data_IF_960146794588
#
_entry.id   IF_960146794588
#
_cell.length_a   1.000
_cell.length_b   1.000
_cell.length_c   1.000
_cell.angle_alpha   90.00
_cell.angle_beta   90.00
_cell.angle_gamma   90.00
#
_symmetry.space_group_name_H-M   'P 1'
#
loop_
_entity.id
_entity.type
_entity.pdbx_description
1 polymer ?
#
# COMPACT_ATOMS: atom_id res chain seq x y z
N UNK A 1 -19.87 -1.35 -32.03
CA UNK A 1 -18.91 -0.08 -30.92
C UNK A 1 -20.15 -0.45 -29.87
N UNK A 2 -19.40 -0.19 -28.51
CA UNK A 2 -19.84 -0.47 -27.16
C UNK A 2 -20.50 1.10 -26.44
N UNK A 3 -21.85 1.15 -26.31
CA UNK A 3 -22.71 2.62 -26.20
C UNK A 3 -21.87 3.10 -24.82
N UNK A 4 -21.37 4.39 -25.14
CA UNK A 4 -20.43 5.15 -24.25
C UNK A 4 -21.45 4.72 -22.87
N UNK A 5 -20.80 4.38 -21.51
CA UNK A 5 -21.16 4.36 -20.13
C UNK A 5 -21.29 5.78 -19.75
N UNK A 6 -21.61 6.29 -19.09
CA UNK A 6 -21.33 7.56 -18.03
C UNK A 6 -20.01 7.99 -17.47
N UNK A 7 -19.42 8.30 -16.88
CA UNK A 7 -18.12 8.59 -16.14
C UNK A 7 -18.69 8.09 -14.69
N UNK A 8 -19.71 8.10 -14.06
CA UNK A 8 -19.99 7.50 -13.28
C UNK A 8 -20.77 6.17 -12.73
N UNK A 9 -20.67 5.24 -14.10
CA UNK A 9 -20.74 3.89 -14.14
C UNK A 9 -19.81 3.12 -14.48
N UNK A 10 -18.27 3.68 -14.69
CA UNK A 10 -17.19 3.49 -14.64
C UNK A 10 -17.21 2.50 -13.48
N UNK A 11 -16.75 1.13 -13.00
CA UNK A 11 -16.11 0.58 -12.09
C UNK A 11 -14.65 1.28 -11.46
N UNK A 12 -14.88 1.49 -10.30
CA UNK A 12 -13.49 2.08 -9.65
C UNK A 12 -12.35 1.01 -9.22
N UNK A 13 -13.19 -0.33 -9.16
CA UNK A 13 -12.97 -1.49 -8.85
C UNK A 13 -10.94 -2.19 -8.91
N UNK A 14 -10.62 -2.41 -8.80
CA UNK A 14 -9.26 -2.66 -9.47
C UNK A 14 -9.63 -4.29 -9.88
N UNK A 15 -9.05 -4.81 -11.02
CA UNK A 15 -8.79 -6.29 -11.51
C UNK A 15 -7.94 -6.64 -11.85
N UNK A 16 -7.16 -7.98 -11.07
CA UNK A 16 -6.42 -8.16 -11.40
C UNK A 16 -6.38 -9.44 -12.31
N UNK A 17 -5.16 -9.75 -13.41
CA UNK A 17 -5.59 -10.73 -14.46
C UNK A 17 -4.37 -11.10 -15.19
N UNK A 18 -4.32 -12.49 -15.52
CA UNK A 18 -3.36 -12.57 -16.62
C UNK A 18 -3.58 -12.53 -18.52
N UNK A 19 -2.98 -12.22 -19.17
CA UNK A 19 -2.94 -12.83 -20.20
C UNK A 19 -2.32 -14.63 -21.31
N UNK A 20 -2.56 -14.32 -22.40
CA UNK A 20 -2.32 -15.38 -22.66
C UNK A 20 -1.24 -15.57 -22.96
N UNK A 21 0.05 -14.67 -22.88
CA UNK A 21 1.02 -14.63 -23.09
C UNK A 21 2.35 -14.81 -21.88
N UNK A 22 1.34 -14.87 -20.80
CA UNK A 22 1.71 -14.60 -19.26
C UNK A 22 1.85 -13.49 -18.92
N UNK A 23 1.41 -12.20 -18.93
CA UNK A 23 1.67 -11.12 -18.70
C UNK A 23 0.58 -10.73 -17.46
N UNK A 24 1.32 -10.58 -16.27
CA UNK A 24 0.23 -10.84 -14.94
C UNK A 24 -0.15 -8.94 -15.50
N UNK A 25 -1.42 -8.27 -15.35
CA UNK A 25 -2.00 -6.88 -15.55
C UNK A 25 -2.51 -6.48 -14.23
N UNK A 26 -2.46 -5.58 -13.37
CA UNK A 26 -3.40 -5.27 -12.45
C UNK A 26 -4.21 -3.93 -12.98
N UNK A 27 -5.55 -3.60 -13.28
CA UNK A 27 -6.25 -2.20 -13.71
C UNK A 27 -6.79 -1.61 -12.42
N UNK A 28 -7.05 -0.26 -12.47
CA UNK A 28 -8.25 0.79 -11.68
C UNK A 28 -7.99 0.53 -10.56
N UNK A 29 -8.75 0.37 -9.37
CA UNK A 29 -8.51 0.43 -8.21
C UNK A 29 -8.19 1.91 -7.46
N UNK A 30 -8.10 1.64 -6.10
CA UNK A 30 -7.95 3.24 -5.59
C UNK A 30 -6.60 3.34 -4.83
N UNK A 31 -6.03 3.96 -4.36
CA UNK A 31 -5.14 4.39 -3.47
C UNK A 31 -5.79 3.75 -1.38
N UNK A 32 -6.99 4.17 -1.69
CA UNK A 32 -7.33 3.11 0.12
C UNK A 32 -7.35 1.46 -0.18
N UNK A 33 -7.39 1.23 -1.44
CA UNK A 33 -7.51 -0.47 -1.25
C UNK A 33 -6.20 -0.94 -1.96
N UNK A 34 -5.11 -0.17 -2.33
CA UNK A 34 -3.94 -0.77 -2.52
C UNK A 34 -3.58 -1.91 -1.96
N UNK A 35 -3.29 -2.18 -0.36
CA UNK A 35 -3.30 -3.06 0.39
C UNK A 35 -4.02 -4.31 -0.02
N UNK A 36 -5.07 -4.18 -0.36
CA UNK A 36 -5.77 -5.44 -0.74
C UNK A 36 -5.54 -5.34 -2.20
N UNK A 37 -5.46 -5.07 -3.10
CA UNK A 37 -5.21 -4.72 -4.31
C UNK A 37 -3.60 -5.79 -4.66
N UNK A 38 -2.93 -5.18 -3.84
CA UNK A 38 -1.18 -6.14 -3.56
C UNK A 38 -1.30 -8.00 -3.06
N UNK A 39 -2.17 -8.31 -2.28
CA UNK A 39 -2.84 -9.16 -1.71
C UNK A 39 -3.57 -10.32 -2.84
N UNK A 40 -4.52 -9.75 -3.35
CA UNK A 40 -5.26 -10.08 -4.81
C UNK A 40 -3.85 -10.61 -6.23
N UNK A 41 -3.28 -9.40 -6.47
CA UNK A 41 -2.29 -10.26 -6.88
C UNK A 41 -1.19 -10.83 -6.57
N UNK A 42 -0.79 -11.12 -5.06
CA UNK A 42 -0.26 -11.90 -4.93
C UNK A 42 -0.65 -13.04 -4.75
N UNK A 43 -1.95 -13.72 -4.42
CA UNK A 43 -2.96 -15.22 -4.50
C UNK A 43 -2.58 -15.32 -6.16
N UNK A 44 -3.00 -14.33 -7.11
CA UNK A 44 -2.50 -14.84 -8.57
C UNK A 44 -1.11 -15.56 -8.88
N UNK A 45 -0.10 -14.46 -8.36
CA UNK A 45 1.14 -15.17 -8.65
C UNK A 45 1.04 -16.61 -7.90
N UNK A 46 0.66 -16.92 -6.62
CA UNK A 46 0.87 -18.25 -5.57
C UNK A 46 0.42 -19.14 -6.79
N UNK A 47 -0.86 -18.89 -6.78
CA UNK A 47 -1.74 -19.75 -7.70
C UNK A 47 -1.12 -20.54 -9.28
N UNK A 48 -0.55 -19.53 -9.61
CA UNK A 48 0.27 -19.64 -10.39
C UNK A 48 1.54 -20.43 -10.80
N UNK A 49 2.26 -20.44 -9.68
CA UNK A 49 4.03 -20.32 -9.32
C UNK A 49 4.58 -20.43 -10.03
N UNK A 50 4.24 -18.99 -10.09
CA UNK A 50 5.59 -18.31 -10.98
C UNK A 50 6.82 -18.63 -10.64
N UNK A 51 6.88 -18.32 -8.95
CA UNK A 51 8.39 -18.12 -8.23
C UNK A 51 7.78 -19.62 -7.30
N UNK A 52 9.05 -20.52 -7.73
CA UNK A 52 9.04 -21.52 -6.82
C UNK A 52 9.46 -20.97 -5.20
N UNK A 53 8.88 -21.94 -4.24
CA UNK A 53 8.66 -21.91 -2.56
C UNK A 53 7.69 -20.38 -2.06
N UNK A 54 6.88 -19.93 -3.14
CA UNK A 54 5.98 -19.13 -2.81
C UNK A 54 4.94 -18.92 -1.58
N UNK A 55 5.19 -18.97 -0.24
CA UNK A 55 3.71 -18.87 0.25
C UNK A 55 2.77 -17.49 0.67
N UNK A 56 1.88 -17.53 -0.13
CA UNK A 56 0.91 -16.20 0.46
C UNK A 56 0.43 -16.38 2.27
N UNK A 57 0.67 -16.33 3.07
CA UNK A 57 -0.03 -15.54 4.46
C UNK A 57 -1.08 -14.74 3.77
N UNK A 58 -2.68 -14.63 4.16
CA UNK A 58 -3.61 -13.96 4.30
C UNK A 58 -3.56 -12.85 5.32
N UNK A 59 -3.84 -11.98 4.61
CA UNK A 59 -3.48 -10.54 5.50
C UNK A 59 -2.22 -9.78 6.18
N UNK A 60 -1.19 -10.43 5.83
CA UNK A 60 0.16 -10.57 6.20
C UNK A 60 0.63 -8.97 5.33
N UNK A 61 0.24 -8.45 4.38
CA UNK A 61 0.09 -7.09 4.13
C UNK A 61 0.03 -6.39 5.47
N UNK A 62 -1.24 -6.21 6.34
CA UNK A 62 -1.59 -5.66 7.28
C UNK A 62 -0.71 -5.45 8.75
N UNK A 63 0.74 -5.65 8.46
CA UNK A 63 1.66 -4.64 8.92
C UNK A 63 1.56 -3.08 9.18
N UNK A 64 2.28 -3.24 10.62
CA UNK A 64 2.74 -1.26 10.60
C UNK A 64 3.97 -1.06 9.19
N UNK A 65 4.23 0.02 8.39
CA UNK A 65 5.30 0.43 8.02
C UNK A 65 6.75 0.36 8.80
N UNK A 66 7.46 -0.13 7.49
CA UNK A 66 8.53 -0.38 7.92
C UNK A 66 9.34 0.92 8.00
N UNK A 67 9.07 1.72 7.35
CA UNK A 67 9.76 3.59 7.60
C UNK A 67 8.93 4.43 8.35
N UNK A 68 7.89 3.77 9.15
CA UNK A 68 6.71 4.51 10.04
C UNK A 68 7.89 4.35 11.55
N UNK A 69 8.07 5.34 12.10
CA UNK A 69 8.02 5.98 13.38
C UNK A 69 6.36 6.34 14.15
N UNK A 70 6.23 5.32 15.26
CA UNK A 70 5.77 5.62 16.15
C UNK A 70 5.74 6.49 16.78
N UNK A 71 4.58 7.13 17.11
CA UNK A 71 4.66 8.45 17.94
C UNK A 71 5.11 8.79 19.24
N UNK A 72 4.79 7.25 19.76
CA UNK A 72 5.46 7.21 21.19
C UNK A 72 6.85 7.47 21.23
N UNK A 73 7.31 7.28 20.49
CA UNK A 73 8.92 7.18 19.93
C UNK A 73 9.56 8.24 19.98
N UNK A 74 8.69 8.95 19.15
CA UNK A 74 9.00 10.36 18.72
C UNK A 74 9.37 11.09 19.56
N UNK A 75 9.32 11.86 21.01
CA UNK A 75 9.86 12.34 21.79
C UNK A 75 11.04 11.92 22.25
N UNK A 76 11.31 10.78 22.09
CA UNK A 76 12.80 10.11 22.63
C UNK A 76 13.54 10.61 21.65
N UNK A 77 13.34 10.85 20.07
CA UNK A 77 14.13 10.86 18.84
C UNK A 77 14.55 12.13 19.13
N UNK A 78 13.52 12.98 18.68
CA UNK A 78 13.81 14.63 19.11
C UNK A 78 14.90 14.78 20.20
N UNK A 79 14.62 14.90 21.31
CA UNK A 79 15.39 14.80 22.77
C UNK A 79 17.18 14.32 22.45
N UNK A 80 16.79 13.13 21.83
CA UNK A 80 18.42 12.39 21.03
C UNK A 80 19.11 13.49 20.34
N UNK A 81 18.24 14.46 19.95
CA UNK A 81 18.64 14.90 18.53
C UNK A 81 19.51 16.33 18.77
N UNK A 82 19.41 16.81 20.22
CA UNK A 82 19.38 17.81 20.70
C UNK A 82 19.27 19.31 20.16
N UNK A 83 18.27 18.84 19.35
CA UNK A 83 17.59 20.51 18.36
C UNK A 83 16.36 20.72 19.53
N UNK A 84 16.21 21.88 19.82
CA UNK A 84 14.64 22.58 20.65
C UNK A 84 13.96 23.01 19.64
N UNK A 85 12.49 22.35 19.36
CA UNK A 85 11.41 23.00 18.67
C UNK A 85 10.27 23.09 19.07
N UNK A 86 9.31 24.40 18.60
CA UNK A 86 7.96 24.18 19.04
C UNK A 86 7.33 23.20 18.72
N UNK A 87 6.24 22.99 19.69
CA UNK A 87 5.91 21.53 19.44
C UNK A 87 5.02 21.18 18.13
N UNK A 88 3.77 22.60 17.65
CA UNK A 88 3.72 22.22 16.66
C UNK A 88 4.57 22.48 15.35
N UNK A 89 6.10 22.22 15.37
CA UNK A 89 6.66 22.52 14.26
C UNK A 89 6.98 20.95 14.52
N UNK A 90 7.34 20.68 16.00
CA UNK A 90 7.79 18.95 15.65
C UNK A 90 6.44 18.19 15.74
N UNK A 91 5.36 18.27 15.78
CA UNK A 91 4.46 17.54 15.30
C UNK A 91 4.24 17.51 13.85
N UNK A 92 4.25 18.50 13.09
CA UNK A 92 4.36 19.12 11.49
C UNK A 92 5.51 17.63 11.03
N UNK A 93 7.10 17.67 11.24
CA UNK A 93 7.78 16.62 11.58
C UNK A 93 7.51 15.51 11.11
N UNK A 94 6.97 14.91 12.22
CA UNK A 94 6.10 13.47 12.65
C UNK A 94 5.42 13.55 11.38
N UNK A 95 4.01 14.16 11.46
CA UNK A 95 3.33 13.92 10.36
C UNK A 95 3.73 13.99 9.13
N UNK A 96 4.34 14.60 8.43
CA UNK A 96 5.13 14.60 7.04
C UNK A 96 6.19 13.50 6.87
N UNK A 97 7.08 13.52 7.91
CA UNK A 97 8.35 12.30 7.66
C UNK A 97 8.50 11.38 9.03
N UNK A 98 8.14 11.45 9.73
CA UNK A 98 8.21 10.10 10.40
C UNK A 98 7.04 9.15 10.84
N UNK A 99 5.77 9.62 10.44
CA UNK A 99 4.47 8.72 10.47
C UNK A 99 4.75 8.16 8.42
N UNK A 100 5.10 6.24 8.97
CA UNK A 100 5.06 6.13 7.83
C UNK A 100 3.44 5.76 7.95
#
# INVERSE_FOLDING_TARGET
MQKGKSESEVSRKHLVFFSGDGLLTITGGKLTTWRAMAEDLFEHVEKKKIFPDIKREKYWSRQPFIIGLMKEDWPDKLKSSGIILDEDIADHLYQQYGKG
#
